data_IF_803875922457
#
_entry.id   IF_803875922457
#
_cell.length_a   1.000
_cell.length_b   1.000
_cell.length_c   1.000
_cell.angle_alpha   90.00
_cell.angle_beta   90.00
_cell.angle_gamma   90.00
#
_symmetry.space_group_name_H-M   'P 1'
#
loop_
_entity.id
_entity.type
_entity.pdbx_description
1 polymer ?
#
# COMPACT_ATOMS: atom_id res chain seq x y z
N UNK A 1 -43.26 -46.00 15.59
CA UNK A 1 -42.22 -46.88 16.10
C UNK A 1 -40.91 -47.37 16.02
N UNK A 2 -41.15 -48.13 14.84
CA UNK A 2 -39.58 -48.04 13.99
C UNK A 2 -38.57 -46.49 13.64
N UNK A 3 -38.90 -45.80 13.24
CA UNK A 3 -38.91 -44.16 13.87
C UNK A 3 -37.81 -43.98 14.86
N UNK A 4 -38.67 -44.18 15.95
CA UNK A 4 -38.10 -43.55 17.35
C UNK A 4 -37.07 -44.71 17.93
N UNK A 5 -37.15 -45.56 17.04
CA UNK A 5 -35.88 -46.66 17.50
C UNK A 5 -34.74 -46.55 16.78
N UNK A 6 -34.63 -45.78 15.43
CA UNK A 6 -33.65 -45.63 14.68
C UNK A 6 -33.18 -44.25 14.76
N UNK A 7 -33.75 -42.96 15.37
CA UNK A 7 -33.66 -42.15 16.22
C UNK A 7 -32.93 -42.40 17.62
N UNK A 8 -33.35 -42.94 18.12
CA UNK A 8 -32.90 -43.73 19.55
C UNK A 8 -31.06 -44.07 19.49
N UNK A 9 -31.55 -44.79 18.73
CA UNK A 9 -29.83 -45.96 18.29
C UNK A 9 -29.12 -45.08 17.47
N UNK A 10 -29.78 -43.68 17.05
CA UNK A 10 -28.61 -42.69 15.91
C UNK A 10 -28.55 -42.10 17.09
N UNK A 11 -28.88 -41.43 18.16
CA UNK A 11 -28.13 -40.72 19.23
C UNK A 11 -27.73 -41.00 20.30
N UNK A 12 -27.64 -42.26 20.10
CA UNK A 12 -26.15 -43.92 20.95
C UNK A 12 -25.59 -43.77 20.59
N UNK A 13 -25.53 -43.61 19.20
CA UNK A 13 -24.46 -43.65 18.82
C UNK A 13 -23.08 -42.15 18.61
N UNK A 14 -23.86 -41.37 18.31
CA UNK A 14 -23.32 -40.21 18.57
C UNK A 14 -22.58 -39.93 19.71
N UNK A 15 -23.39 -40.08 20.65
CA UNK A 15 -23.26 -39.45 21.90
C UNK A 15 -21.86 -40.11 22.56
N UNK A 16 -21.61 -41.69 22.42
CA UNK A 16 -20.94 -42.54 22.39
C UNK A 16 -18.92 -41.98 21.64
N UNK A 17 -19.57 -41.66 20.58
CA UNK A 17 -18.80 -41.16 19.30
C UNK A 17 -17.09 -39.72 20.03
N UNK A 18 -18.08 -38.71 20.94
CA UNK A 18 -17.46 -37.73 21.43
C UNK A 18 -16.98 -38.31 23.25
N UNK A 19 -17.00 -39.39 23.16
CA UNK A 19 -16.47 -39.64 24.71
C UNK A 19 -14.97 -40.28 24.65
N UNK A 20 -14.95 -40.61 23.60
CA UNK A 20 -13.68 -41.67 22.79
C UNK A 20 -11.76 -40.42 23.22
N UNK A 21 -12.24 -39.51 22.93
CA UNK A 21 -11.35 -38.36 23.35
C UNK A 21 -10.96 -37.76 24.37
N UNK A 22 -12.43 -37.88 25.30
CA UNK A 22 -12.31 -37.71 26.75
C UNK A 22 -11.68 -39.01 27.81
N UNK A 23 -11.79 -39.87 27.34
CA UNK A 23 -11.05 -40.87 28.14
C UNK A 23 -9.91 -41.11 27.85
N UNK A 24 -9.07 -41.08 26.91
CA UNK A 24 -7.69 -40.61 26.45
C UNK A 24 -6.89 -40.13 26.94
N UNK A 25 -7.34 -38.99 28.14
CA UNK A 25 -6.53 -38.04 28.38
C UNK A 25 -5.24 -37.40 27.48
N UNK A 26 -6.04 -37.18 26.46
CA UNK A 26 -4.77 -36.28 25.70
C UNK A 26 -4.67 -34.91 25.58
N UNK A 27 -3.64 -34.77 26.16
CA UNK A 27 -2.53 -33.39 26.64
C UNK A 27 -3.43 -32.37 25.34
N UNK A 28 -3.26 -30.77 25.99
CA UNK A 28 -4.08 -30.28 25.09
C UNK A 28 -2.99 -30.15 23.54
N UNK A 29 -1.84 -30.51 24.24
CA UNK A 29 -0.50 -30.32 22.87
C UNK A 29 -0.90 -31.59 22.07
N UNK A 30 -1.01 -32.86 22.42
CA UNK A 30 -1.62 -33.92 21.58
C UNK A 30 -2.55 -33.35 19.96
N UNK A 31 -3.41 -32.66 21.25
CA UNK A 31 -4.97 -32.33 20.30
C UNK A 31 -4.90 -31.44 19.72
N UNK A 32 -4.16 -30.20 19.96
CA UNK A 32 -3.66 -29.10 19.24
C UNK A 32 -2.22 -29.20 18.11
N UNK A 33 -1.56 -29.54 18.63
CA UNK A 33 -0.23 -30.13 17.81
C UNK A 33 -0.14 -31.15 16.71
N UNK A 34 -1.22 -31.29 16.22
CA UNK A 34 -1.56 -32.16 15.46
C UNK A 34 -0.60 -32.09 13.55
N UNK A 35 0.37 -32.80 13.60
CA UNK A 35 1.51 -32.19 12.95
C UNK A 35 2.05 -31.10 13.60
N UNK A 36 2.52 -30.87 14.47
CA UNK A 36 3.51 -29.89 14.86
C UNK A 36 4.93 -29.97 13.91
N UNK A 37 5.66 -30.74 13.32
CA UNK A 37 6.27 -30.67 12.71
C UNK A 37 6.10 -30.06 11.42
N UNK A 38 4.86 -30.67 10.78
CA UNK A 38 4.39 -29.82 9.94
C UNK A 38 4.26 -28.42 10.00
N UNK A 39 3.45 -27.72 11.33
CA UNK A 39 3.29 -27.20 11.32
C UNK A 39 4.67 -25.70 11.58
N UNK A 40 5.66 -26.33 12.37
CA UNK A 40 7.12 -26.17 12.71
C UNK A 40 8.16 -25.64 11.26
N UNK A 41 7.43 -26.35 10.32
CA UNK A 41 8.21 -26.59 8.90
C UNK A 41 8.35 -24.63 8.30
N UNK A 42 7.29 -23.99 8.63
CA UNK A 42 7.05 -22.64 8.07
C UNK A 42 7.67 -21.42 9.10
N UNK A 43 7.64 -21.93 10.42
CA UNK A 43 8.22 -20.75 11.51
C UNK A 43 9.19 -21.04 12.00
N UNK A 44 10.28 -22.54 11.55
CA UNK A 44 11.70 -22.18 11.45
C UNK A 44 12.60 -22.28 10.24
N UNK A 45 11.80 -22.29 9.28
CA UNK A 45 12.55 -21.51 8.17
C UNK A 45 13.69 -20.93 8.57
N UNK A 46 14.98 -21.09 8.46
CA UNK A 46 15.76 -20.05 8.41
C UNK A 46 16.26 -19.24 7.53
N UNK A 47 15.42 -18.78 6.29
CA UNK A 47 15.44 -17.64 5.35
C UNK A 47 14.00 -18.07 4.74
N UNK A 48 12.90 -17.81 4.96
CA UNK A 48 11.91 -17.89 3.91
C UNK A 48 12.04 -17.23 3.04
N UNK A 49 12.78 -16.02 2.83
CA UNK A 49 12.37 -15.14 1.56
C UNK A 49 13.19 -16.02 0.04
N UNK A 50 12.83 -15.62 -0.90
CA UNK A 50 13.37 -15.62 -2.07
C UNK A 50 14.80 -15.12 -1.76
N UNK A 51 15.78 -16.07 -2.41
CA UNK A 51 17.06 -15.27 -2.52
C UNK A 51 17.44 -13.80 -3.06
N UNK A 52 16.75 -13.62 -4.00
CA UNK A 52 16.70 -12.31 -4.83
C UNK A 52 15.81 -11.49 -4.02
N UNK A 53 15.20 -11.60 -2.76
CA UNK A 53 14.86 -10.39 -1.97
C UNK A 53 16.01 -9.61 -1.28
N UNK A 54 17.18 -10.02 -1.60
CA UNK A 54 18.51 -8.93 -0.43
C UNK A 54 18.96 -8.93 -1.75
N UNK A 55 18.18 -8.67 -2.70
CA UNK A 55 19.41 -7.79 -4.28
C UNK A 55 18.85 -6.56 -4.11
N UNK A 56 19.07 -5.30 -3.25
CA UNK A 56 19.18 -4.10 -3.69
C UNK A 56 19.59 -3.29 -4.99
N UNK A 57 19.91 -4.41 -6.19
CA UNK A 57 20.45 -3.58 -6.86
C UNK A 57 19.23 -3.22 -7.80
N UNK A 58 19.64 -1.68 -7.77
CA UNK A 58 18.34 -0.80 -8.81
C UNK A 58 18.97 -1.32 -10.41
N UNK A 59 18.57 -1.61 -11.09
CA UNK A 59 18.92 -1.62 -12.70
C UNK A 59 18.74 -0.29 -13.32
N UNK A 60 19.92 0.21 -13.33
CA UNK A 60 19.66 1.41 -13.69
C UNK A 60 20.72 2.66 -12.89
N UNK A 61 21.60 3.47 -14.09
CA UNK A 61 22.18 4.68 -13.65
C UNK A 61 21.58 6.02 -13.58
N UNK A 62 21.58 6.17 -12.81
CA UNK A 62 20.96 7.62 -11.52
C UNK A 62 21.31 8.52 -12.51
N UNK A 63 22.32 8.78 -13.34
CA UNK A 63 22.51 9.57 -14.63
C UNK A 63 20.70 9.71 -15.55
N UNK A 64 20.61 8.39 -16.23
CA UNK A 64 19.66 8.64 -16.74
C UNK A 64 18.24 8.54 -16.31
N UNK A 65 18.01 8.52 -15.29
CA UNK A 65 16.90 8.90 -14.12
C UNK A 65 16.78 10.26 -14.10
N UNK A 66 18.26 11.29 -13.78
CA UNK A 66 18.33 12.32 -13.74
C UNK A 66 17.82 12.75 -15.05
N UNK A 67 18.37 12.07 -16.01
CA UNK A 67 18.14 12.59 -17.33
C UNK A 67 16.35 12.76 -17.90
N UNK A 68 15.73 11.95 -17.55
CA UNK A 68 14.42 11.85 -17.69
C UNK A 68 13.37 12.68 -16.78
N UNK A 69 14.11 13.16 -15.48
CA UNK A 69 13.43 13.98 -14.45
C UNK A 69 13.88 15.61 -15.12
N UNK A 70 14.88 15.45 -15.63
CA UNK A 70 15.67 16.38 -16.74
C UNK A 70 14.66 17.03 -18.14
N UNK A 71 14.51 15.98 -18.44
CA UNK A 71 13.61 15.89 -20.00
C UNK A 71 12.13 16.49 -19.16
N UNK A 72 11.82 15.59 -18.07
CA UNK A 72 10.18 16.11 -17.64
C UNK A 72 9.96 17.68 -17.33
N UNK A 73 10.92 17.81 -16.46
CA UNK A 73 11.37 19.35 -15.88
C UNK A 73 11.09 20.48 -17.21
N UNK A 74 12.29 19.94 -18.37
CA UNK A 74 12.22 20.78 -19.33
C UNK A 74 10.58 21.40 -20.06
N UNK A 75 9.82 20.20 -20.22
CA UNK A 75 8.24 20.26 -20.24
C UNK A 75 7.89 20.23 -19.22
N UNK A 76 8.23 21.31 -18.55
CA UNK A 76 7.33 22.42 -17.93
C UNK A 76 6.67 22.88 -19.03
N UNK A 77 4.71 23.20 -19.20
CA UNK A 77 4.12 23.03 -20.66
C UNK A 77 4.92 24.29 -21.24
N UNK A 78 5.63 24.33 -22.54
CA UNK A 78 5.10 25.21 -23.26
C UNK A 78 3.99 25.29 -24.18
N UNK A 79 2.82 26.23 -23.58
CA UNK A 79 1.50 26.54 -23.67
C UNK A 79 0.72 26.54 -22.65
N UNK A 80 0.15 27.99 -21.90
CA UNK A 80 -0.75 27.86 -21.30
C UNK A 80 -0.73 28.73 -19.89
N UNK A 81 -0.65 29.95 -20.60
CA UNK A 81 -1.00 31.31 -19.76
C UNK A 81 -1.61 30.72 -18.85
N UNK A 82 -1.92 31.38 -17.26
CA UNK A 82 -1.99 32.30 -16.39
C UNK A 82 -1.68 31.67 -14.81
N UNK A 83 -1.48 32.91 -14.34
CA UNK A 83 -1.08 32.81 -12.80
C UNK A 83 -1.89 34.23 -12.54
N UNK A 84 -3.50 33.95 -12.45
CA UNK A 84 -4.27 34.79 -12.48
C UNK A 84 -4.18 35.36 -11.03
N UNK A 85 -3.62 36.42 -11.14
CA UNK A 85 -4.31 38.11 -10.47
C UNK A 85 -5.19 38.68 -11.62
N UNK A 86 -5.84 37.77 -12.68
CA UNK A 86 -6.73 37.90 -13.47
C UNK A 86 -6.25 38.47 -14.37
N UNK A 87 -5.95 38.40 -15.34
CA UNK A 87 -5.85 39.04 -16.74
C UNK A 87 -5.62 37.97 -18.27
N UNK A 88 -6.65 36.61 -18.10
CA UNK A 88 -6.90 35.93 -18.73
C UNK A 88 -5.60 35.38 -19.96
N UNK A 89 -5.58 34.44 -21.08
CA UNK A 89 -6.43 32.64 -20.56
C UNK A 89 -5.56 31.79 -20.12
N UNK A 90 -5.99 31.24 -18.75
CA UNK A 90 -5.95 30.01 -18.76
C UNK A 90 -6.41 30.30 -17.20
N UNK A 91 -7.40 28.90 -16.95
CA UNK A 91 -8.45 29.12 -15.70
C UNK A 91 -7.12 28.46 -14.38
N UNK A 92 -6.10 29.09 -13.95
CA UNK A 92 -5.44 28.91 -13.35
C UNK A 92 -6.11 28.89 -11.31
N UNK A 93 -5.91 28.49 -10.28
CA UNK A 93 -6.41 28.80 -9.08
C UNK A 93 -5.91 29.87 -8.88
N UNK A 94 -6.56 30.83 -8.24
CA UNK A 94 -6.58 32.56 -7.58
C UNK A 94 -5.79 32.28 -6.85
N UNK A 95 -4.43 32.45 -6.69
CA UNK A 95 -3.35 33.04 -5.13
C UNK A 95 -3.99 34.16 -4.94
N UNK A 96 -4.79 34.28 -3.75
CA UNK A 96 -5.14 35.29 -3.08
C UNK A 96 -4.02 35.82 -2.16
N UNK A 97 -3.44 37.12 -2.52
CA UNK A 97 -2.01 38.07 -2.12
C UNK A 97 -1.21 38.13 -2.87
N UNK A 98 -0.24 38.92 -2.08
CA UNK A 98 1.20 40.14 -2.63
C UNK A 98 2.08 38.29 -3.21
N UNK A 99 2.03 38.03 -4.06
CA UNK A 99 2.68 36.93 -4.41
C UNK A 99 4.00 37.67 -4.78
N UNK A 100 5.48 36.43 -3.77
CA UNK A 100 6.96 36.98 -4.32
C UNK A 100 7.41 36.39 -5.52
N UNK A 101 7.93 37.57 -6.26
CA UNK A 101 8.98 37.10 -7.27
C UNK A 101 10.52 36.95 -7.23
N UNK A 102 10.83 35.35 -7.44
CA UNK A 102 11.94 35.57 -7.05
C UNK A 102 13.01 35.12 -8.14
N UNK A 103 12.15 35.17 -9.74
CA UNK A 103 13.31 35.31 -10.64
C UNK A 103 12.75 36.16 -12.17
N UNK A 104 12.75 35.87 -12.93
CA UNK A 104 12.45 36.95 -14.43
C UNK A 104 11.11 37.12 -14.56
N UNK A 105 10.62 38.24 -14.40
CA UNK A 105 9.02 38.32 -14.27
C UNK A 105 8.83 38.19 -15.80
N UNK A 106 8.73 37.11 -16.16
CA UNK A 106 8.09 36.40 -17.48
C UNK A 106 6.41 36.60 -18.08
N UNK A 107 5.76 36.49 -16.67
CA UNK A 107 4.72 37.01 -16.72
C UNK A 107 3.66 38.06 -16.73
N UNK A 108 4.46 39.37 -16.04
CA UNK A 108 4.73 40.74 -16.31
C UNK A 108 3.03 40.84 -14.97
N UNK A 109 3.71 39.77 -13.79
CA UNK A 109 2.79 40.15 -12.14
C UNK A 109 3.12 41.27 -11.87
N UNK A 110 4.57 41.65 -11.99
CA UNK A 110 5.09 42.75 -11.36
C UNK A 110 5.36 44.14 -12.25
N UNK A 111 4.87 45.17 -12.07
CA UNK A 111 4.48 45.96 -12.63
C UNK A 111 5.41 47.40 -12.29
N UNK A 112 5.64 47.70 -11.19
CA UNK A 112 6.38 48.50 -10.51
C UNK A 112 8.19 47.92 -10.21
N UNK A 113 8.15 46.85 -10.48
CA UNK A 113 8.97 46.13 -10.52
C UNK A 113 10.44 45.94 -9.06
N UNK A 114 9.49 46.19 -8.07
CA UNK A 114 9.71 45.90 -6.80
C UNK A 114 9.87 44.34 -6.09
N UNK A 115 9.96 43.43 -6.65
CA UNK A 115 9.57 42.22 -6.17
C UNK A 115 8.80 41.35 -5.94
N UNK A 116 7.46 41.99 -5.80
CA UNK A 116 6.32 41.72 -5.20
C UNK A 116 5.50 41.54 -6.60
N UNK A 117 4.66 40.88 -6.66
CA UNK A 117 3.33 40.59 -7.70
C UNK A 117 2.33 40.47 -7.31
N UNK A 118 0.95 41.08 -8.46
CA UNK A 118 -0.22 41.45 -8.00
C UNK A 118 -1.28 42.47 -6.98
N UNK A 119 -0.23 43.35 -7.18
CA UNK A 119 -0.87 44.80 -6.82
C UNK A 119 -1.77 45.67 -7.53
#
# INVERSE_FOLDING_TARGET
MYWQRVLSLGALLLFSACTSDYLNNYDSVTLAAGDANHANMLLQTVDPLNPNSNNTHIEGDGARAVAAFNAYRRVAPAGGADLDCAGGKGNNPVVAGPVKITGADTNRLDGDHDGVGCE
#
